data_IF_580199270435
#
_entry.id   IF_580199270435
#
_cell.length_a   1.000
_cell.length_b   1.000
_cell.length_c   1.000
_cell.angle_alpha   90.00
_cell.angle_beta   90.00
_cell.angle_gamma   90.00
#
_symmetry.space_group_name_H-M   'P 1'
#
loop_
_entity.id
_entity.type
_entity.pdbx_description
1 polymer ?
#
# COMPACT_ATOMS: atom_id res chain seq x y z
N UNK A 1 -20.19 20.48 -22.23
CA UNK A 1 -20.16 20.58 -21.15
C UNK A 1 -19.55 19.66 -19.81
N UNK A 2 -18.20 19.71 -20.02
CA UNK A 2 -17.40 18.38 -18.90
C UNK A 2 -17.43 18.98 -18.03
N UNK A 3 -18.54 17.92 -17.22
CA UNK A 3 -18.70 18.43 -15.88
C UNK A 3 -17.57 18.49 -15.45
N UNK A 4 -17.57 19.81 -14.49
CA UNK A 4 -16.53 20.41 -13.31
C UNK A 4 -16.46 19.57 -12.17
N UNK A 5 -16.05 18.01 -12.19
CA UNK A 5 -16.53 17.51 -10.76
C UNK A 5 -15.27 18.85 -9.77
N UNK A 6 -15.96 18.38 -8.27
CA UNK A 6 -15.06 19.02 -7.50
C UNK A 6 -13.47 18.79 -7.50
N UNK A 7 -12.46 19.19 -7.09
CA UNK A 7 -11.23 19.44 -6.97
C UNK A 7 -11.44 17.89 -6.10
N UNK A 8 -10.75 16.66 -6.39
CA UNK A 8 -10.14 15.65 -5.86
C UNK A 8 -9.39 15.83 -4.78
N UNK A 9 -9.98 15.51 -3.54
CA UNK A 9 -8.70 16.08 -2.11
C UNK A 9 -7.36 15.07 -2.24
N UNK A 10 -6.65 15.24 -1.50
CA UNK A 10 -5.38 14.63 -1.59
C UNK A 10 -5.50 13.26 -1.27
N UNK A 11 -4.94 12.40 -2.25
CA UNK A 11 -4.53 11.12 -2.68
C UNK A 11 -3.78 10.20 -1.60
N UNK A 12 -4.84 9.48 -0.55
CA UNK A 12 -4.12 8.75 0.69
C UNK A 12 -3.33 7.40 -0.03
N UNK A 13 -1.70 7.22 0.47
CA UNK A 13 -0.95 6.33 0.25
C UNK A 13 -0.84 5.83 1.53
N UNK A 14 -0.70 3.95 1.46
CA UNK A 14 -0.16 3.62 2.84
C UNK A 14 1.10 2.75 1.98
N UNK A 15 2.44 3.37 2.68
CA UNK A 15 3.64 2.64 2.31
C UNK A 15 4.22 1.26 3.62
N UNK A 16 4.46 0.41 3.10
CA UNK A 16 4.02 -1.04 3.46
C UNK A 16 5.58 -1.76 3.28
N UNK A 17 6.38 -1.84 4.20
CA UNK A 17 8.13 -2.43 4.30
C UNK A 17 7.61 -3.88 4.74
N UNK A 18 7.76 -4.49 3.87
CA UNK A 18 8.37 -5.90 3.93
C UNK A 18 9.06 -6.31 5.12
N UNK A 19 10.17 -5.34 5.58
CA UNK A 19 11.23 -5.57 6.51
C UNK A 19 10.64 -5.04 7.50
N UNK A 20 11.26 -5.89 9.09
CA UNK A 20 11.09 -5.45 10.28
C UNK A 20 12.17 -4.43 10.62
N UNK A 21 13.77 -4.84 9.91
CA UNK A 21 14.13 -3.88 10.19
C UNK A 21 14.24 -2.81 10.67
N UNK A 22 14.67 -1.82 11.54
CA UNK A 22 14.71 -0.66 11.33
C UNK A 22 15.50 0.44 10.18
N UNK A 23 16.73 0.34 10.21
CA UNK A 23 17.09 0.62 8.76
C UNK A 23 17.49 -0.37 7.80
N UNK A 24 16.58 -0.56 6.79
CA UNK A 24 16.41 -1.20 5.80
C UNK A 24 16.69 -0.54 4.35
N UNK A 25 16.85 -0.41 3.24
CA UNK A 25 16.74 0.00 2.33
C UNK A 25 15.03 -0.14 1.51
N UNK A 26 14.44 -0.88 2.13
CA UNK A 26 12.74 -1.02 1.66
C UNK A 26 12.18 0.11 2.43
N UNK A 27 12.84 0.03 3.74
CA UNK A 27 12.00 1.46 4.59
C UNK A 27 12.60 2.22 3.99
N UNK A 28 13.79 3.17 3.91
CA UNK A 28 14.27 4.05 3.51
C UNK A 28 13.83 4.37 2.29
N UNK A 29 13.74 3.80 1.22
CA UNK A 29 12.42 3.89 0.02
C UNK A 29 10.94 4.21 -0.25
N UNK A 30 10.68 4.07 1.32
CA UNK A 30 8.77 4.54 1.65
C UNK A 30 9.15 5.92 1.86
N UNK A 31 10.20 5.90 3.22
CA UNK A 31 10.42 7.44 3.49
C UNK A 31 10.58 8.29 2.54
N UNK A 32 11.52 7.85 1.55
CA UNK A 32 12.24 8.95 0.68
C UNK A 32 10.43 9.23 0.21
N UNK A 33 9.61 8.28 -0.98
CA UNK A 33 8.36 8.52 -1.28
C UNK A 33 7.85 9.95 -0.62
N UNK A 34 7.41 9.20 0.82
CA UNK A 34 6.91 10.01 1.77
C UNK A 34 7.42 12.02 1.78
N UNK A 35 8.97 11.53 1.57
CA UNK A 35 9.91 13.12 1.56
C UNK A 35 9.00 13.50 0.39
N UNK A 36 9.25 12.90 -0.85
CA UNK A 36 8.82 13.36 -2.56
C UNK A 36 7.61 13.65 -2.45
N UNK A 37 6.19 13.55 -1.83
CA UNK A 37 5.09 13.74 -1.96
C UNK A 37 4.50 15.15 -1.92
N UNK A 38 3.96 15.56 -2.83
CA UNK A 38 3.38 17.03 -2.98
C UNK A 38 1.87 16.60 -2.19
N UNK A 39 1.41 18.24 -2.12
CA UNK A 39 0.61 18.17 -1.43
C UNK A 39 -0.95 17.62 -1.65
N UNK A 40 -0.45 17.42 -3.24
CA UNK A 40 -2.30 16.21 -3.82
C UNK A 40 -1.79 14.96 -3.38
N UNK A 41 -0.95 14.81 -2.70
CA UNK A 41 -1.02 12.95 -2.18
C UNK A 41 0.06 12.78 -0.73
N UNK A 42 -0.45 11.97 0.46
CA UNK A 42 -0.26 12.02 1.60
C UNK A 42 -0.21 10.84 1.33
N UNK A 43 1.71 10.49 2.30
CA UNK A 43 1.66 9.27 2.75
C UNK A 43 2.10 8.50 3.48
N UNK A 44 1.21 7.75 4.12
CA UNK A 44 1.32 6.86 5.60
C UNK A 44 2.23 5.63 5.79
N UNK A 45 3.46 5.77 6.58
CA UNK A 45 4.30 4.77 6.68
C UNK A 45 3.66 3.85 7.59
N UNK A 46 3.20 2.55 7.23
CA UNK A 46 2.58 1.90 8.04
C UNK A 46 3.54 1.32 9.22
N UNK A 47 3.90 1.20 10.48
CA UNK A 47 4.56 0.19 11.42
C UNK A 47 4.20 -0.83 11.90
N UNK A 48 2.87 -1.08 11.82
CA UNK A 48 2.03 -1.80 12.61
C UNK A 48 2.55 -3.33 12.24
N UNK A 49 3.26 -3.50 10.96
CA UNK A 49 3.67 -4.82 10.73
C UNK A 49 3.57 -6.25 11.62
N UNK A 50 5.22 -5.80 12.46
CA UNK A 50 5.61 -6.97 13.73
C UNK A 50 5.24 -6.97 14.77
N UNK A 51 3.61 -6.20 14.65
CA UNK A 51 2.46 -6.47 15.86
C UNK A 51 1.77 -7.46 15.19
N UNK A 52 1.66 -7.90 14.26
CA UNK A 52 0.40 -8.30 14.10
C UNK A 52 0.30 -10.04 14.78
N UNK A 53 -0.57 -10.56 15.02
CA UNK A 53 -0.64 -12.02 15.50
C UNK A 53 -0.33 -12.99 14.03
N UNK A 54 -0.11 -13.86 14.00
CA UNK A 54 -0.16 -14.70 13.41
C UNK A 54 -1.44 -15.38 12.82
N UNK A 55 -1.77 -15.17 11.25
CA UNK A 55 -3.08 -15.21 10.39
C UNK A 55 -3.14 -16.87 11.54
N UNK A 56 -4.60 -16.83 12.02
CA UNK A 56 -5.82 -17.87 12.31
C UNK A 56 -6.90 -17.63 11.63
N UNK A 57 -7.80 -18.45 11.01
CA UNK A 57 -8.83 -18.36 10.48
C UNK A 57 -9.94 -18.71 10.98
N UNK A 58 -10.09 -18.69 12.15
CA UNK A 58 -11.13 -19.32 13.17
C UNK A 58 -11.37 -18.05 14.00
N UNK A 59 -9.86 -16.70 13.57
CA UNK A 59 -10.44 -15.51 14.19
C UNK A 59 -10.95 -14.87 13.29
N UNK A 60 -11.17 -15.06 11.83
CA UNK A 60 -11.56 -13.95 10.46
C UNK A 60 -12.60 -14.80 10.26
N UNK A 61 -13.79 -15.41 10.87
CA UNK A 61 -14.94 -15.89 10.29
C UNK A 61 -15.84 -15.08 10.50
N UNK A 62 -16.75 -15.37 9.76
CA UNK A 62 -18.32 -14.34 9.82
C UNK A 62 -18.57 -14.46 11.90
N UNK A 63 -18.80 -12.95 12.58
CA UNK A 63 -18.93 -12.71 14.18
C UNK A 63 -17.59 -12.81 14.85
N UNK A 64 -16.51 -13.20 13.90
CA UNK A 64 -15.50 -13.41 14.91
C UNK A 64 -15.06 -12.35 15.45
N UNK A 65 -14.72 -11.73 16.23
CA UNK A 65 -13.94 -10.22 16.95
C UNK A 65 -12.19 -10.47 16.31
N UNK A 66 -12.28 -9.48 15.70
CA UNK A 66 -10.64 -9.30 14.67
C UNK A 66 -9.71 -8.95 16.13
N UNK A 67 -8.67 -8.94 16.18
CA UNK A 67 -7.33 -8.49 16.96
C UNK A 67 -6.94 -7.17 16.92
N UNK A 68 -6.94 -6.23 17.89
CA UNK A 68 -7.29 -4.82 17.18
C UNK A 68 -6.02 -4.54 16.55
N UNK A 69 -4.32 -5.02 16.33
CA UNK A 69 -3.74 -4.87 15.50
C UNK A 69 -4.14 -5.66 14.15
N UNK A 70 -4.82 -6.22 13.71
CA UNK A 70 -5.31 -6.72 12.86
C UNK A 70 -6.94 -5.94 12.26
N UNK A 71 -7.63 -4.92 12.93
CA UNK A 71 -8.22 -4.32 12.78
C UNK A 71 -7.61 -2.42 12.35
N UNK A 72 -6.73 -2.77 12.90
CA UNK A 72 -5.80 -1.46 12.82
C UNK A 72 -5.35 -1.32 11.10
N UNK A 73 -4.98 -2.44 10.43
CA UNK A 73 -4.11 -2.87 9.59
C UNK A 73 -5.50 -2.53 8.39
N UNK A 74 -6.75 -3.12 8.67
CA UNK A 74 -7.83 -3.20 7.78
C UNK A 74 -8.26 -1.98 7.61
N UNK A 75 -8.23 -1.14 8.84
CA UNK A 75 -8.51 0.34 8.99
C UNK A 75 -7.60 0.64 8.16
N UNK A 76 -6.43 1.15 8.08
CA UNK A 76 -5.37 1.75 7.59
C UNK A 76 -5.60 1.42 6.06
N UNK A 77 -5.70 0.17 5.39
CA UNK A 77 -6.14 -0.16 4.21
C UNK A 77 -7.21 0.27 3.83
N UNK A 78 -8.31 0.35 4.61
CA UNK A 78 -9.51 1.15 4.39
C UNK A 78 -9.49 2.47 3.67
N UNK A 79 -8.62 3.04 4.42
CA UNK A 79 -8.84 4.90 4.63
C UNK A 79 -7.50 5.12 3.04
N UNK A 80 -6.77 3.97 2.51
CA UNK A 80 -5.72 4.19 1.85
C UNK A 80 -6.51 4.41 0.38
N UNK A 81 -6.33 5.05 -0.73
CA UNK A 81 -6.49 5.17 -2.14
C UNK A 81 -5.69 4.27 -2.96
N UNK A 82 -4.41 3.98 -2.29
CA UNK A 82 -3.20 3.41 -2.86
C UNK A 82 -2.54 2.71 -1.52
N UNK A 83 -1.26 1.68 -2.09
CA UNK A 83 -0.85 0.77 -1.61
C UNK A 83 0.80 1.01 -2.23
N UNK A 84 1.56 0.78 -1.57
CA UNK A 84 3.05 1.17 -1.92
C UNK A 84 3.95 0.45 -1.33
N UNK A 85 4.51 -1.03 -1.73
CA UNK A 85 5.30 -2.19 -0.93
C UNK A 85 6.42 -1.91 -1.33
N UNK A 86 7.48 -2.14 -0.67
CA UNK A 86 8.72 -2.40 -0.86
C UNK A 86 9.06 -3.56 0.44
N UNK A 87 9.43 -5.11 -0.77
CA UNK A 87 9.92 -5.99 0.23
C UNK A 87 11.29 -6.54 -0.38
N UNK A 88 11.81 -7.06 0.96
CA UNK A 88 13.43 -7.73 0.13
C UNK A 88 12.77 -9.16 0.62
N UNK A 89 13.47 -10.27 -0.22
CA UNK A 89 13.45 -11.70 -0.46
C UNK A 89 14.14 -11.93 0.70
N UNK A 90 13.32 -13.07 1.42
CA UNK A 90 14.28 -14.28 2.15
C UNK A 90 13.88 -15.72 1.62
N UNK A 91 15.46 -16.14 1.83
CA UNK A 91 15.08 -17.81 0.88
C UNK A 91 13.81 -17.73 0.27
N UNK A 92 14.26 -16.91 -1.10
CA UNK A 92 13.67 -16.98 -2.48
C UNK A 92 11.99 -16.56 -2.21
N UNK A 93 11.71 -16.17 -1.09
CA UNK A 93 10.92 -16.02 -0.47
C UNK A 93 9.68 -14.71 -0.05
N UNK A 94 8.38 -14.39 -0.09
CA UNK A 94 8.68 -13.02 0.42
C UNK A 94 8.40 -13.12 1.97
N UNK A 95 8.85 -11.83 2.63
CA UNK A 95 8.61 -12.42 4.03
C UNK A 95 7.88 -12.51 4.62
N UNK A 96 7.72 -13.53 5.96
CA UNK A 96 6.81 -13.96 7.17
C UNK A 96 5.95 -13.07 7.40
N UNK A 97 6.50 -11.89 8.03
CA UNK A 97 5.60 -10.46 8.06
C UNK A 97 4.94 -10.19 7.44
N UNK A 98 5.44 -10.00 6.08
CA UNK A 98 4.34 -9.24 5.01
C UNK A 98 3.50 -10.62 4.93
N UNK A 99 3.68 -11.44 4.49
CA UNK A 99 2.90 -12.56 4.24
C UNK A 99 1.33 -12.98 4.97
N UNK A 100 2.12 -12.64 6.20
CA UNK A 100 1.24 -12.78 7.39
C UNK A 100 -0.01 -11.72 7.15
N UNK A 101 0.79 -10.39 7.05
CA UNK A 101 -0.74 -9.15 7.15
C UNK A 101 -1.51 -9.25 5.61
N UNK A 102 -1.07 -9.92 4.48
CA UNK A 102 -1.87 -10.09 3.32
C UNK A 102 -2.61 -10.78 3.69
N UNK A 103 -2.38 -12.24 4.45
CA UNK A 103 -3.25 -13.43 4.83
C UNK A 103 -4.73 -12.68 5.66
N UNK A 104 -4.30 -11.99 6.59
CA UNK A 104 -5.40 -11.29 7.03
C UNK A 104 -6.23 -9.95 6.24
N UNK A 105 -5.53 -9.85 5.47
CA UNK A 105 -6.34 -9.07 3.84
C UNK A 105 -7.09 -9.88 3.21
N UNK A 106 -7.23 -11.35 2.73
CA UNK A 106 -7.70 -12.10 2.24
C UNK A 106 -9.28 -11.83 1.92
N UNK A 107 -9.32 -11.59 3.25
CA UNK A 107 -11.17 -12.29 3.23
C UNK A 107 -12.08 -10.88 3.89
N UNK A 108 -11.41 -9.50 3.69
CA UNK A 108 -11.67 -8.20 3.76
C UNK A 108 -11.89 -7.38 2.81
N UNK A 109 -12.84 -6.67 2.29
CA UNK A 109 -13.57 -5.97 1.10
C UNK A 109 -12.12 -4.93 0.92
N UNK A 110 -11.35 -4.08 1.90
CA UNK A 110 -10.48 -3.22 1.79
C UNK A 110 -9.68 -3.08 0.77
N UNK A 111 -9.47 -4.32 0.86
CA UNK A 111 -8.02 -4.71 -0.33
C UNK A 111 -8.32 -4.45 -1.84
N UNK A 112 -9.75 -4.92 -2.13
CA UNK A 112 -10.34 -5.17 -3.46
C UNK A 112 -10.39 -3.64 -4.47
N UNK A 113 -9.74 -4.38 -5.92
CA UNK A 113 -9.77 -3.02 -6.41
C UNK A 113 -8.13 -1.89 -6.23
N UNK A 114 -7.53 -2.04 -4.72
CA UNK A 114 -7.01 -1.31 -4.85
C UNK A 114 -5.47 -0.95 -5.53
N UNK A 115 -5.20 0.22 -6.19
CA UNK A 115 -3.72 0.44 -6.65
C UNK A 115 -3.16 0.03 -5.81
N UNK A 116 -1.81 -0.71 -6.51
CA UNK A 116 -0.63 -0.89 -5.83
C UNK A 116 0.86 -1.02 -6.54
N UNK A 117 1.46 0.10 -5.93
CA UNK A 117 3.06 0.09 -6.52
C UNK A 117 3.94 -1.31 -5.95
N UNK A 118 5.01 -1.79 -6.29
CA UNK A 118 5.78 -2.46 -5.96
C UNK A 118 7.13 -1.82 -6.29
N UNK A 119 8.03 -1.84 -5.43
CA UNK A 119 9.77 -1.49 -5.48
C UNK A 119 10.21 -2.30 -4.86
N UNK A 120 10.71 -3.04 -5.85
CA UNK A 120 12.41 -3.86 -5.72
C UNK A 120 13.57 -2.71 -5.48
N UNK A 121 14.38 -3.05 -3.98
CA UNK A 121 15.39 -2.50 -3.76
C UNK A 121 16.36 -3.43 -3.84
N UNK A 122 16.19 -4.67 -4.66
CA UNK A 122 17.35 -5.59 -4.74
C UNK A 122 17.13 -6.39 -6.09
N UNK A 123 17.96 -6.15 -6.77
CA UNK A 123 18.14 -7.11 -8.58
C UNK A 123 18.30 -8.50 -8.06
N UNK A 124 18.75 -8.97 -6.82
CA UNK A 124 18.54 -10.29 -6.63
C UNK A 124 17.31 -10.71 -6.28
N UNK A 125 16.49 -10.30 -5.88
CA UNK A 125 14.55 -10.26 -5.13
C UNK A 125 13.86 -10.69 -6.77
N UNK A 126 14.10 -11.61 -7.21
CA UNK A 126 13.23 -11.88 -8.20
C UNK A 126 11.77 -12.70 -7.79
N UNK A 127 12.51 -13.41 -7.34
CA UNK A 127 11.32 -14.63 -6.63
C UNK A 127 10.29 -14.08 -5.86
N UNK A 128 10.60 -13.66 -4.73
CA UNK A 128 9.46 -12.54 -3.84
C UNK A 128 8.97 -12.01 -4.50
N UNK A 129 9.18 -10.84 -5.48
CA UNK A 129 8.62 -9.72 -6.29
C UNK A 129 7.84 -10.56 -6.92
N UNK A 130 7.87 -11.44 -7.42
CA UNK A 130 7.19 -12.43 -8.65
C UNK A 130 5.47 -12.95 -7.55
N UNK A 131 5.90 -13.57 -6.63
CA UNK A 131 5.30 -14.45 -5.55
C UNK A 131 4.56 -13.78 -5.20
N UNK A 132 4.89 -12.03 -4.76
CA UNK A 132 4.14 -10.74 -4.01
C UNK A 132 3.35 -9.97 -5.05
N UNK A 133 3.50 -10.09 -6.01
CA UNK A 133 2.76 -10.05 -7.13
C UNK A 133 1.60 -10.60 -7.73
N UNK A 134 1.98 -11.63 -7.70
CA UNK A 134 0.85 -13.10 -7.95
C UNK A 134 -0.02 -12.50 -6.65
N UNK A 135 0.59 -13.12 -5.56
CA UNK A 135 -0.63 -12.69 -4.57
C UNK A 135 -1.66 -11.48 -4.29
N UNK A 136 -0.95 -10.55 -4.84
CA UNK A 136 -1.58 -9.29 -4.70
C UNK A 136 -2.83 -9.33 -6.27
N UNK A 137 -2.69 -9.90 -7.13
CA UNK A 137 -3.54 -10.32 -8.13
C UNK A 137 -4.43 -11.07 -7.73
N UNK A 138 -4.13 -12.50 -6.96
CA UNK A 138 -5.10 -13.39 -6.36
C UNK A 138 -5.92 -12.69 -5.50
N UNK A 139 -5.91 -11.71 -4.79
CA UNK A 139 -6.51 -10.76 -4.17
C UNK A 139 -7.07 -9.77 -4.85
N UNK A 140 -7.29 -9.42 -5.72
CA UNK A 140 -8.21 -8.47 -7.07
C UNK A 140 -7.36 -7.10 -6.88
N UNK A 141 -6.49 -6.86 -6.61
CA UNK A 141 -5.26 -5.70 -6.70
C UNK A 141 -5.45 -4.98 -7.98
N UNK A 142 -5.47 -4.04 -8.33
CA UNK A 142 -4.65 -3.67 -9.27
C UNK A 142 -2.96 -3.00 -9.17
N UNK A 143 -2.37 -4.18 -9.86
CA UNK A 143 -1.13 -3.51 -9.79
C UNK A 143 -0.75 -2.57 -10.87
N UNK A 144 -0.24 -1.18 -10.52
CA UNK A 144 -0.26 0.22 -11.22
C UNK A 144 1.32 -0.20 -12.25
N UNK A 145 1.39 -0.95 -13.55
CA UNK A 145 2.62 -0.88 -13.89
C UNK A 145 4.00 0.25 -14.03
N UNK A 146 3.49 1.95 -14.20
CA UNK A 146 4.41 2.77 -13.91
C UNK A 146 4.87 3.23 -12.32
N UNK A 147 3.76 2.34 -11.14
CA UNK A 147 4.90 2.24 -10.04
C UNK A 147 4.60 0.67 -9.60
N UNK A 148 5.48 -0.39 -10.47
CA UNK A 148 6.12 -1.51 -10.36
C UNK A 148 7.03 -0.99 -10.69
N UNK A 149 8.39 -0.48 -10.11
CA UNK A 149 9.65 -0.72 -10.40
C UNK A 149 11.01 -0.86 -9.42
N UNK A 150 12.03 -1.21 -10.30
CA UNK A 150 13.31 -1.51 -9.90
C UNK A 150 14.35 -0.68 -9.50
N UNK A 151 14.67 -0.61 -8.35
CA UNK A 151 15.23 0.49 -7.33
C UNK A 151 16.58 0.07 -6.82
N UNK A 152 17.91 -0.58 -7.51
CA UNK A 152 18.69 -1.34 -6.76
C UNK A 152 19.94 -0.44 -5.85
N UNK A 153 19.03 -0.38 -4.66
CA UNK A 153 19.84 0.25 -3.69
C UNK A 153 20.15 -0.42 -2.35
N UNK A 154 20.47 -1.48 -2.47
CA UNK A 154 20.23 -2.60 -1.47
C UNK A 154 21.88 -2.40 -1.04
N UNK A 155 22.34 -2.93 0.17
CA UNK A 155 23.66 -2.41 0.53
C UNK A 155 24.37 -1.15 0.12
N UNK A 156 23.76 -0.45 -0.72
CA UNK A 156 24.26 1.07 -0.48
C UNK A 156 24.55 2.14 0.36
N UNK A 157 23.58 1.96 1.71
CA UNK A 157 23.67 2.60 2.97
C UNK A 157 22.67 3.49 2.71
N UNK A 158 21.58 3.86 1.82
CA UNK A 158 21.55 5.07 1.69
C UNK A 158 20.25 5.46 2.31
N UNK A 159 20.42 6.38 3.06
CA UNK A 159 18.72 6.66 3.64
C UNK A 159 17.89 7.76 3.03
N UNK A 160 16.52 8.31 3.74
CA UNK A 160 15.56 8.82 2.59
C UNK A 160 16.25 10.17 2.30
N UNK A 161 16.80 10.76 2.95
CA UNK A 161 17.24 12.14 2.72
C UNK A 161 18.40 12.10 1.03
N UNK A 162 19.45 11.48 1.80
CA UNK A 162 20.25 10.94 0.29
C UNK A 162 19.35 10.42 -0.95
N UNK A 163 18.48 9.43 -0.52
CA UNK A 163 17.21 8.80 -2.16
C UNK A 163 16.87 10.14 -2.75
N UNK A 164 16.44 10.80 -1.81
CA UNK A 164 15.51 11.73 -2.42
C UNK A 164 15.84 13.28 -3.07
N UNK A 165 17.73 13.16 -2.52
CA UNK A 165 18.43 14.18 -2.86
C UNK A 165 18.96 13.44 -4.78
N UNK A 166 19.10 12.13 -4.58
CA UNK A 166 19.87 11.93 -5.82
C UNK A 166 19.28 11.86 -7.28
N UNK A 167 19.14 12.34 -8.05
CA UNK A 167 18.44 13.17 -9.05
C UNK A 167 17.70 11.92 -10.07
N UNK A 168 18.14 11.09 -10.12
CA UNK A 168 18.17 9.82 -10.74
C UNK A 168 16.78 8.71 -9.86
N UNK A 169 17.17 8.87 -8.63
CA UNK A 169 16.27 8.14 -7.66
C UNK A 169 15.23 8.79 -7.33
N UNK A 170 15.27 10.01 -7.20
CA UNK A 170 13.53 11.08 -6.86
C UNK A 170 13.11 11.13 -8.03
N UNK A 171 13.64 11.10 -9.53
CA UNK A 171 12.86 11.16 -10.84
C UNK A 171 12.18 10.23 -10.93
N UNK A 172 12.43 8.91 -10.56
CA UNK A 172 11.93 7.41 -10.09
C UNK A 172 10.99 7.42 -9.41
N UNK A 173 10.81 7.82 -8.31
CA UNK A 173 10.13 7.65 -7.57
C UNK A 173 8.86 8.58 -7.45
N UNK A 174 9.26 9.96 -7.83
CA UNK A 174 8.42 10.84 -8.71
C UNK A 174 7.21 10.23 -9.62
N UNK A 175 7.85 9.54 -10.51
CA UNK A 175 7.65 8.88 -11.68
C UNK A 175 6.14 7.83 -11.41
N UNK A 176 6.76 6.98 -9.60
CA UNK A 176 5.81 6.19 -9.48
C UNK A 176 4.75 6.82 -8.35
N UNK A 177 5.00 7.97 -7.74
CA UNK A 177 3.79 8.50 -7.64
C UNK A 177 2.62 9.36 -8.59
N UNK A 178 3.47 9.94 -9.51
CA UNK A 178 2.55 10.30 -10.35
C UNK A 178 1.56 9.21 -11.15
N UNK A 179 2.38 8.08 -11.34
CA UNK A 179 1.17 6.68 -11.60
C UNK A 179 0.15 6.00 -10.44
N UNK A 180 0.71 6.16 -9.69
CA UNK A 180 -0.06 5.79 -8.66
C UNK A 180 -1.58 7.21 -8.82
N UNK A 181 -1.52 8.12 -8.44
CA UNK A 181 -2.07 9.17 -8.61
C UNK A 181 -3.07 9.45 -10.40
N UNK A 182 -2.61 9.09 -11.14
CA UNK A 182 -3.36 8.21 -12.50
C UNK A 182 -4.04 7.32 -12.22
N UNK A 183 -3.78 6.46 -11.51
CA UNK A 183 -4.86 5.19 -11.32
C UNK A 183 -6.23 5.81 -10.26
N UNK A 184 -5.94 6.76 -9.76
CA UNK A 184 -7.32 6.91 -8.48
C UNK A 184 -8.71 6.98 -9.27
N UNK A 185 -8.44 7.70 -10.52
CA UNK A 185 -10.05 7.78 -10.93
C UNK A 185 -10.56 6.50 -11.05
N UNK A 186 -9.86 5.22 -11.68
CA UNK A 186 -10.55 4.51 -11.76
C UNK A 186 -10.97 3.31 -11.30
N UNK A 187 -9.92 3.49 -9.51
CA UNK A 187 -10.38 2.95 -8.58
C UNK A 187 -11.35 3.60 -7.99
N UNK A 188 -11.74 4.31 -8.18
CA UNK A 188 -12.98 5.79 -7.70
C UNK A 188 -14.07 4.67 -8.34
N UNK A 189 -13.89 4.49 -9.28
CA UNK A 189 -15.30 3.86 -10.49
C UNK A 189 -15.43 2.25 -9.62
N UNK A 190 -14.23 1.80 -10.04
CA UNK A 190 -14.89 0.17 -9.76
C UNK A 190 -15.09 0.24 -8.13
N UNK A 191 -14.68 0.94 -6.59
CA UNK A 191 -14.36 0.92 -5.46
C UNK A 191 -16.80 1.51 -5.39
N UNK A 192 -16.74 2.35 -6.18
CA UNK A 192 -18.01 2.85 -5.96
C UNK A 192 -19.06 2.03 -6.65
N UNK A 193 -18.78 0.99 -6.95
CA UNK A 193 -19.70 -0.12 -7.78
C UNK A 193 -19.66 -1.49 -7.35
N UNK A 194 -19.22 -1.48 -6.45
CA UNK A 194 -19.15 -2.72 -5.14
C UNK A 194 -20.35 -2.56 -4.28
N UNK A 195 -20.67 -3.66 -4.34
CA UNK A 195 -22.16 -3.54 -3.50
C UNK A 195 -21.68 -3.23 -1.92
N UNK A 196 -22.87 -2.53 -1.41
CA UNK A 196 -22.40 -2.05 0.28
C UNK A 196 -21.33 -0.14 -0.01
N UNK A 197 -21.11 -0.19 -1.02
CA UNK A 197 -20.26 1.19 -0.88
C UNK A 197 -20.78 2.41 -1.15
N UNK A 198 -22.02 2.04 -0.29
CA UNK A 198 -23.13 3.80 -0.75
C UNK A 198 -22.57 4.18 0.91
N UNK A 199 -22.22 5.26 0.86
CA UNK A 199 -21.80 6.61 1.55
C UNK A 199 -22.71 6.21 3.30
N UNK A 200 -22.00 6.02 3.98
CA UNK A 200 -22.31 6.17 5.59
C UNK A 200 -22.26 8.10 5.85
N UNK A 201 -22.77 8.61 5.11
CA UNK A 201 -22.76 10.33 5.42
C UNK A 201 -24.59 10.72 5.53
N UNK A 202 -24.83 11.11 6.42
CA UNK A 202 -25.69 11.77 6.84
C UNK A 202 -26.82 10.94 7.98
N UNK A 203 -26.62 11.03 8.80
CA UNK A 203 -27.45 10.52 9.75
C UNK A 203 -27.95 12.42 9.80
N UNK A 204 -29.59 12.28 9.62
CA UNK A 204 -29.73 13.70 10.17
C UNK A 204 -30.72 13.45 11.81
N UNK A 205 -30.12 14.32 12.24
CA UNK A 205 -30.23 14.46 13.86
C UNK A 205 -31.79 15.20 13.72
N UNK A 206 -33.29 14.47 13.94
CA UNK A 206 -34.31 14.86 13.56
C UNK A 206 -34.75 15.32 14.94
N UNK A 207 -34.77 16.09 15.60
CA UNK A 207 -35.23 16.43 16.79
C UNK A 207 -36.81 16.73 16.71
N UNK A 208 -37.22 15.84 17.95
CA UNK A 208 -38.66 15.88 18.69
C UNK A 208 -38.45 15.53 19.72
#
# INVERSE_FOLDING_TARGET
>A
MPNGGAPLGPMRLLAISGSLRAHSSNAEVLRAIRQLASPSIEVEVYDGLGSLPHFNPDLDGEGAVLPSAVQDLRRAVGRADGIVISSPEYAHGVPGALKNALDWLVSGPEIIYKPIGLLNTSPRSTHAHAALAESLRTMSTVLVEGACIALPIAGRGLDAASISQDRELRARLEGVLRSMRAALPDYQARRGALPGSSDSGSVGMTTV
#
